data_IF_225920399170
#
_entry.id   IF_225920399170
#
_cell.length_a   1.000
_cell.length_b   1.000
_cell.length_c   1.000
_cell.angle_alpha   90.00
_cell.angle_beta   90.00
_cell.angle_gamma   90.00
#
_symmetry.space_group_name_H-M   'P 1'
#
loop_
_entity.id
_entity.type
_entity.pdbx_description
1 polymer ?
#
# COMPACT_ATOMS: atom_id res chain seq x y z
N UNK A 1 6.64 18.82 17.96
CA UNK A 1 5.38 17.81 19.30
C UNK A 1 5.48 16.87 17.94
N UNK A 2 5.42 15.29 18.29
CA UNK A 2 4.47 13.83 17.69
C UNK A 2 3.39 14.37 17.64
N UNK A 3 2.77 14.64 15.94
CA UNK A 3 1.13 14.66 15.94
C UNK A 3 1.05 13.22 15.93
N UNK A 4 0.72 12.56 17.30
CA UNK A 4 0.13 11.37 17.10
C UNK A 4 -1.32 11.11 16.14
N UNK A 5 -2.44 11.85 16.22
CA UNK A 5 -3.71 11.58 15.26
C UNK A 5 -3.06 11.32 13.72
N UNK A 6 -1.78 12.76 13.61
CA UNK A 6 -1.74 12.43 11.91
C UNK A 6 -0.91 10.64 11.67
N UNK A 7 -0.01 10.49 12.27
CA UNK A 7 0.76 9.18 12.51
C UNK A 7 -0.65 8.11 12.63
N UNK A 8 -1.16 8.38 13.14
CA UNK A 8 -2.36 6.85 13.42
C UNK A 8 -3.39 6.97 12.07
N UNK A 9 -3.51 8.29 11.50
CA UNK A 9 -4.28 8.22 10.08
C UNK A 9 -3.88 7.83 9.03
N UNK A 10 -2.60 7.80 9.10
CA UNK A 10 -1.44 7.40 8.04
C UNK A 10 -1.22 5.75 8.16
N UNK A 11 -1.33 5.24 9.29
CA UNK A 11 -1.46 3.74 9.76
C UNK A 11 -2.46 3.25 8.98
N UNK A 12 -3.66 3.81 9.89
CA UNK A 12 -4.84 3.18 9.04
C UNK A 12 -4.71 2.89 7.66
N UNK A 13 -4.68 4.28 6.50
CA UNK A 13 -4.39 4.16 4.98
C UNK A 13 -3.40 2.76 4.93
N UNK A 14 -2.44 2.79 5.81
CA UNK A 14 -1.42 1.70 5.38
C UNK A 14 -2.01 0.42 5.47
N UNK A 15 -3.18 0.05 6.73
CA UNK A 15 -3.89 -1.02 6.97
C UNK A 15 -4.61 -1.03 5.41
N UNK A 16 -5.70 -0.43 5.04
CA UNK A 16 -6.39 -0.12 3.95
C UNK A 16 -6.13 -0.69 2.47
N UNK A 17 -4.42 -0.04 2.30
CA UNK A 17 -4.07 -0.70 1.17
C UNK A 17 -3.29 -1.68 1.29
N UNK A 18 -2.53 -2.65 2.36
CA UNK A 18 -2.46 -3.95 2.64
C UNK A 18 -3.93 -4.60 2.57
N UNK A 19 -5.04 -4.18 3.24
CA UNK A 19 -6.48 -5.05 2.71
C UNK A 19 -6.65 -5.38 1.24
N UNK A 20 -6.66 -3.78 0.13
CA UNK A 20 -6.70 -3.82 -0.91
C UNK A 20 -5.73 -5.22 -1.29
N UNK A 21 -5.09 -5.07 -1.34
CA UNK A 21 -4.35 -6.13 -2.03
C UNK A 21 -3.90 -7.37 -1.42
N UNK A 22 -4.36 -8.09 -0.83
CA UNK A 22 -4.67 -9.17 0.01
C UNK A 22 -6.22 -9.82 -0.83
N UNK A 23 -6.89 -8.73 -1.55
CA UNK A 23 -8.11 -9.54 -2.15
C UNK A 23 -8.02 -9.86 -3.77
N UNK A 24 -6.61 -9.30 -4.22
CA UNK A 24 -5.78 -9.82 -5.54
C UNK A 24 -5.74 -10.88 -5.53
N UNK A 25 -6.45 -12.11 -6.02
CA UNK A 25 -5.75 -13.51 -6.35
C UNK A 25 -5.25 -13.71 -7.17
N UNK A 26 -3.73 -14.16 -7.66
CA UNK A 26 -2.83 -14.23 -8.75
C UNK A 26 -2.25 -16.01 -8.42
N UNK A 27 -2.45 -16.45 -9.22
CA UNK A 27 -1.78 -17.87 -9.04
C UNK A 27 -0.67 -18.23 -9.21
N UNK A 28 -0.03 -17.28 -10.36
CA UNK A 28 1.97 -17.58 -10.69
C UNK A 28 2.20 -16.27 -11.45
N UNK A 29 3.69 -16.29 -11.28
CA UNK A 29 3.94 -14.76 -12.01
C UNK A 29 3.20 -14.55 -13.55
N UNK A 30 3.42 -15.63 -14.44
CA UNK A 30 3.32 -15.64 -15.85
C UNK A 30 1.68 -14.76 -15.73
N UNK A 31 0.75 -15.34 -15.01
CA UNK A 31 -0.68 -14.32 -14.67
C UNK A 31 -0.26 -13.02 -14.34
N UNK A 32 0.54 -13.05 -13.46
CA UNK A 32 0.66 -11.15 -12.81
C UNK A 32 1.39 -10.26 -14.05
N UNK A 33 2.37 -10.88 -14.52
CA UNK A 33 2.85 -10.26 -16.18
C UNK A 33 1.98 -9.97 -17.08
N UNK A 34 0.94 -10.94 -17.48
CA UNK A 34 -0.17 -10.63 -18.29
C UNK A 34 -1.08 -9.95 -17.87
N UNK A 35 -1.66 -10.18 -16.79
CA UNK A 35 -2.83 -9.28 -16.51
C UNK A 35 -2.17 -7.56 -15.89
N UNK A 36 -2.32 -6.92 -16.87
CA UNK A 36 -1.61 -5.35 -16.79
C UNK A 36 -2.55 -4.64 -15.37
N UNK A 37 -3.82 -4.81 -15.45
CA UNK A 37 -4.97 -4.59 -14.56
C UNK A 37 -4.66 -4.90 -13.12
N UNK A 38 -4.20 -6.58 -12.98
CA UNK A 38 -3.70 -6.73 -11.26
C UNK A 38 -2.61 -5.90 -11.27
N UNK A 39 -1.44 -6.02 -12.19
CA UNK A 39 -0.31 -5.84 -11.49
C UNK A 39 0.02 -4.12 -11.55
N UNK A 40 -0.54 -3.25 -12.42
CA UNK A 40 -0.82 -1.70 -12.07
C UNK A 40 -1.67 -1.61 -10.40
N UNK A 41 -2.43 -2.52 -10.14
CA UNK A 41 -3.14 -2.17 -9.21
C UNK A 41 -2.34 -2.74 -7.72
N UNK A 42 -1.87 -3.81 -7.92
CA UNK A 42 -0.62 -3.67 -6.67
C UNK A 42 0.39 -2.79 -6.94
N UNK A 43 1.02 -2.65 -8.06
CA UNK A 43 2.11 -1.99 -7.90
C UNK A 43 2.00 -0.33 -7.31
N UNK A 44 0.47 0.42 -7.76
CA UNK A 44 -0.18 1.55 -6.99
C UNK A 44 -0.46 1.41 -5.42
N UNK A 45 -1.12 0.06 -5.13
CA UNK A 45 -1.30 0.18 -3.89
C UNK A 45 -0.09 -0.04 -2.88
N UNK A 46 1.02 -0.52 -2.83
CA UNK A 46 2.80 -0.72 -2.73
C UNK A 46 2.90 0.87 -2.93
N UNK A 47 3.37 1.77 -3.63
CA UNK A 47 3.22 2.72 -3.58
C UNK A 47 2.65 3.42 -2.54
N UNK A 48 1.67 3.69 -2.76
CA UNK A 48 0.92 4.45 -1.91
C UNK A 48 1.29 3.96 -0.47
N UNK A 49 1.11 2.52 0.17
CA UNK A 49 1.73 2.31 1.02
C UNK A 49 2.99 3.19 2.17
N UNK A 50 4.12 2.43 0.55
CA UNK A 50 5.73 3.22 1.06
C UNK A 50 5.66 4.80 1.36
N UNK A 51 4.90 5.22 0.58
CA UNK A 51 4.48 6.92 0.68
C UNK A 51 4.60 7.22 2.12
N UNK A 52 2.88 6.60 2.71
CA UNK A 52 2.59 6.83 3.48
C UNK A 52 3.76 6.87 4.93
N UNK A 53 4.26 4.94 4.51
CA UNK A 53 5.78 5.30 5.87
C UNK A 53 6.79 5.85 5.80
N UNK A 54 7.00 6.92 3.96
CA UNK A 54 8.34 7.58 4.38
C UNK A 54 7.34 8.79 5.23
N UNK A 55 6.35 9.48 4.93
CA UNK A 55 5.96 10.14 5.23
C UNK A 55 5.60 10.21 7.15
N UNK A 56 5.75 9.10 7.56
CA UNK A 56 5.55 8.86 8.73
C UNK A 56 7.23 8.91 9.85
N UNK A 57 7.89 8.11 8.67
CA UNK A 57 9.34 8.54 9.41
C UNK A 57 10.13 9.72 9.21
N UNK A 58 9.55 11.28 8.26
CA UNK A 58 9.92 11.85 8.46
C UNK A 58 9.07 13.26 9.38
N UNK A 59 8.05 12.62 10.16
CA UNK A 59 7.18 13.24 10.80
C UNK A 59 7.96 12.96 12.18
N UNK A 60 8.42 12.01 12.31
CA UNK A 60 9.41 11.58 13.71
C UNK A 60 10.14 12.05 13.86
#
# INVERSE_FOLDING_TARGET
MIDQPLIEKKLRKIEEFLKELKIVNIENYEEFKRNIVAKRFIERNLELAIEQMIDICKHL
#
